data_IF_879354402753
#
_entry.id   IF_879354402753
#
_cell.length_a   1.000
_cell.length_b   1.000
_cell.length_c   1.000
_cell.angle_alpha   90.00
_cell.angle_beta   90.00
_cell.angle_gamma   90.00
#
_symmetry.space_group_name_H-M   'P 1'
#
loop_
_entity.id
_entity.type
_entity.pdbx_description
1 polymer ?
#
# COMPACT_ATOMS: atom_id res chain seq x y z
N UNK A 1 16.31 23.69 -4.91
CA UNK A 1 16.34 22.56 -5.32
C UNK A 1 15.21 21.93 -5.80
N UNK A 2 14.90 20.79 -6.99
CA UNK A 2 14.01 20.61 -7.54
C UNK A 2 12.95 19.87 -6.95
N UNK A 3 12.32 19.71 -6.42
CA UNK A 3 11.17 18.36 -5.83
C UNK A 3 10.43 17.76 -7.19
N UNK A 4 9.82 16.70 -7.03
CA UNK A 4 9.41 15.61 -7.77
C UNK A 4 8.20 14.56 -7.19
N UNK A 5 7.37 14.52 -7.89
CA UNK A 5 6.31 13.42 -7.60
C UNK A 5 6.26 12.06 -8.69
N UNK A 6 6.12 11.62 -8.64
CA UNK A 6 6.24 10.62 -9.89
C UNK A 6 5.46 9.59 -9.31
N UNK A 7 4.22 9.13 -10.13
CA UNK A 7 3.47 8.33 -10.35
C UNK A 7 3.87 6.96 -11.11
N UNK A 8 3.55 6.04 -10.25
CA UNK A 8 4.17 4.40 -10.72
C UNK A 8 3.05 3.41 -11.25
N UNK A 9 2.91 2.87 -12.42
CA UNK A 9 1.83 1.58 -12.27
C UNK A 9 2.15 0.08 -11.62
N UNK A 10 3.40 0.13 -10.63
CA UNK A 10 3.95 -1.06 -10.64
C UNK A 10 3.40 -2.31 -11.00
N UNK A 11 3.20 -1.83 -12.37
CA UNK A 11 3.78 -2.93 -13.59
C UNK A 11 4.44 -4.66 -13.49
N UNK A 12 5.22 -4.01 -13.57
CA UNK A 12 6.44 -4.70 -14.12
C UNK A 12 8.53 -4.33 -13.19
N UNK A 13 8.62 -5.51 -13.74
CA UNK A 13 10.33 -4.82 -13.39
C UNK A 13 11.12 -4.17 -14.41
N UNK A 14 10.68 -3.60 -15.40
CA UNK A 14 10.98 -2.83 -16.79
C UNK A 14 10.84 -1.48 -15.70
N UNK A 15 9.57 -1.21 -15.48
CA UNK A 15 9.11 -0.03 -14.52
C UNK A 15 9.91 1.02 -14.09
N UNK A 16 10.55 -0.57 -13.10
CA UNK A 16 11.18 -0.12 -11.41
C UNK A 16 12.92 -0.31 -12.35
N UNK A 17 13.39 -0.32 -13.29
CA UNK A 17 14.72 -0.22 -13.85
C UNK A 17 14.76 0.95 -14.30
N UNK A 18 13.83 1.27 -15.14
CA UNK A 18 13.55 2.35 -15.73
C UNK A 18 13.24 3.68 -15.11
N UNK A 19 12.84 3.22 -13.55
CA UNK A 19 12.51 4.80 -12.37
C UNK A 19 14.46 4.66 -11.75
N UNK A 20 14.99 3.24 -11.69
CA UNK A 20 16.29 3.72 -10.92
C UNK A 20 16.95 4.46 -12.07
N UNK A 21 17.20 3.95 -12.92
CA UNK A 21 17.92 5.04 -14.13
C UNK A 21 17.34 6.36 -13.80
N UNK A 22 16.51 6.51 -13.70
CA UNK A 22 15.94 8.10 -13.58
C UNK A 22 16.42 8.84 -12.21
N UNK A 23 16.19 8.04 -11.04
CA UNK A 23 17.31 8.48 -9.77
C UNK A 23 18.12 8.69 -9.59
N UNK A 24 19.19 7.55 -10.85
CA UNK A 24 20.66 7.88 -10.52
C UNK A 24 21.10 9.46 -10.99
N UNK A 25 19.91 9.93 -12.16
CA UNK A 25 19.83 11.09 -13.03
C UNK A 25 19.39 12.33 -11.97
N UNK A 26 18.47 12.21 -11.06
CA UNK A 26 17.64 13.07 -10.02
C UNK A 26 19.01 13.27 -9.17
N UNK A 27 19.51 12.12 -8.20
CA UNK A 27 20.49 11.98 -7.11
C UNK A 27 19.44 12.56 -5.98
N UNK A 28 18.35 11.93 -5.60
CA UNK A 28 17.64 12.66 -4.49
C UNK A 28 18.19 12.25 -3.04
N UNK A 29 18.38 13.56 -2.48
CA UNK A 29 18.84 13.02 -0.63
C UNK A 29 17.67 12.53 -0.50
N UNK A 30 16.61 12.53 -0.14
CA UNK A 30 15.55 11.86 0.31
C UNK A 30 14.44 11.76 -0.43
N UNK A 31 13.60 10.46 -0.26
CA UNK A 31 12.46 9.83 -1.43
C UNK A 31 11.78 9.45 -0.19
N UNK A 32 10.13 9.77 -0.25
CA UNK A 32 8.85 9.50 -0.08
C UNK A 32 7.96 8.31 -0.98
N UNK A 33 7.94 7.15 -0.23
CA UNK A 33 7.46 5.90 -0.63
C UNK A 33 5.99 5.55 -0.11
N UNK A 34 5.52 4.84 -0.94
CA UNK A 34 4.02 4.50 -0.83
C UNK A 34 4.35 2.67 0.07
N UNK A 35 5.06 3.03 1.09
CA UNK A 35 5.17 1.77 2.15
C UNK A 35 4.26 2.34 3.49
N UNK A 36 4.08 1.33 4.34
CA UNK A 36 2.74 2.12 5.61
C UNK A 36 4.27 2.22 6.43
N UNK A 37 3.32 3.08 7.09
CA UNK A 37 4.47 4.08 8.53
C UNK A 37 5.30 2.57 9.50
N UNK A 38 4.46 1.57 9.74
CA UNK A 38 5.36 0.21 10.49
C UNK A 38 6.24 -0.70 9.02
N UNK A 39 6.33 -0.36 8.10
CA UNK A 39 7.18 -0.95 7.28
C UNK A 39 8.12 -1.78 7.52
N UNK A 40 9.35 -1.28 8.25
CA UNK A 40 10.49 -2.12 8.73
C UNK A 40 10.11 -2.99 9.45
N UNK A 41 8.98 -3.10 10.73
CA UNK A 41 8.44 -4.20 10.92
C UNK A 41 8.16 -5.66 10.59
N UNK A 42 7.25 -4.74 9.36
CA UNK A 42 6.77 -5.37 8.20
C UNK A 42 7.61 -6.07 7.26
N UNK A 43 8.46 -5.62 6.95
CA UNK A 43 9.84 -6.33 6.16
C UNK A 43 10.54 -6.98 7.04
N UNK A 44 11.13 -6.93 8.31
CA UNK A 44 11.79 -8.19 9.50
C UNK A 44 10.71 -9.50 9.82
N UNK A 45 9.14 -9.06 9.38
CA UNK A 45 8.10 -10.11 9.07
C UNK A 45 8.25 -10.77 8.01
N UNK A 46 8.95 -10.69 7.04
CA UNK A 46 8.57 -11.20 5.82
C UNK A 46 7.67 -10.41 5.03
N UNK A 47 6.98 -9.72 5.02
CA UNK A 47 6.27 -8.86 4.08
C UNK A 47 7.44 -7.95 3.06
N UNK A 48 6.46 -8.66 1.72
CA UNK A 48 7.42 -7.47 0.43
C UNK A 48 6.34 -7.04 -0.06
N UNK A 49 6.48 -5.79 -0.55
CA UNK A 49 5.72 -4.93 -1.35
C UNK A 49 6.47 -5.11 -2.47
N UNK A 50 6.03 -6.29 -3.40
CA UNK A 50 6.48 -6.53 -4.60
C UNK A 50 7.28 -5.16 -5.92
N UNK A 51 6.77 -4.33 -5.53
CA UNK A 51 7.72 -2.75 -6.33
C UNK A 51 8.60 -1.82 -5.46
N UNK A 52 7.67 -2.45 -4.31
CA UNK A 52 8.17 -1.03 -3.56
C UNK A 52 9.52 -1.36 -2.65
N UNK A 53 9.40 -2.62 -2.12
CA UNK A 53 10.51 -3.05 -1.44
C UNK A 53 11.86 -3.09 -1.91
N UNK A 54 11.89 -3.47 -3.26
CA UNK A 54 13.35 -3.30 -3.87
C UNK A 54 13.97 -1.85 -4.22
N UNK A 55 12.58 -1.26 -4.67
CA UNK A 55 13.10 0.20 -4.78
C UNK A 55 13.35 0.70 -3.31
N UNK A 56 13.04 0.68 -2.22
CA UNK A 56 13.75 0.73 -0.73
C UNK A 56 14.67 0.43 -0.63
N UNK A 57 15.23 -0.90 -0.85
CA UNK A 57 16.65 -1.29 -0.98
C UNK A 57 17.24 -0.35 -1.62
N UNK A 58 17.43 -0.30 -3.23
CA UNK A 58 18.07 0.96 -3.54
C UNK A 58 18.15 2.34 -3.20
N UNK A 59 17.20 2.80 -2.76
CA UNK A 59 17.33 4.03 -2.28
C UNK A 59 18.44 4.02 -1.15
N UNK A 60 18.34 3.38 0.04
CA UNK A 60 18.79 2.77 0.89
C UNK A 60 20.10 2.54 0.77
N UNK A 61 20.80 1.60 -0.98
CA UNK A 61 21.81 1.50 -0.70
C UNK A 61 22.57 2.80 -1.39
N UNK A 62 22.24 3.92 -1.96
CA UNK A 62 22.44 5.39 -2.50
C UNK A 62 22.69 6.27 -1.32
N UNK A 63 22.46 5.93 0.37
CA UNK A 63 22.42 6.47 1.43
C UNK A 63 20.61 7.55 1.21
N UNK A 64 19.87 7.26 0.57
CA UNK A 64 18.86 8.52 0.37
C UNK A 64 17.89 7.84 1.65
N UNK A 65 17.48 9.09 2.23
CA UNK A 65 16.72 8.97 3.39
C UNK A 65 15.01 8.80 2.85
N UNK A 66 14.78 8.01 3.32
CA UNK A 66 13.22 7.24 2.83
C UNK A 66 11.88 7.72 3.56
N UNK A 67 11.21 7.86 3.73
CA UNK A 67 9.83 8.85 4.35
C UNK A 67 9.04 7.80 3.84
N UNK A 68 8.12 6.75 4.59
CA UNK A 68 7.55 5.95 4.60
C UNK A 68 5.73 7.09 4.46
N UNK A 69 5.05 7.27 3.46
CA UNK A 69 4.28 7.54 3.29
C UNK A 69 2.43 6.63 3.21
N UNK A 70 2.52 5.76 3.65
CA UNK A 70 0.93 5.08 3.99
C UNK A 70 0.79 4.49 5.11
N UNK A 71 -0.68 4.16 5.41
CA UNK A 71 -1.05 4.09 6.90
C UNK A 71 -1.50 2.02 6.60
N UNK A 72 -1.00 1.44 7.51
CA UNK A 72 -1.64 0.09 7.36
C UNK A 72 -2.93 -0.59 7.33
N UNK A 73 -3.25 0.26 8.34
CA UNK A 73 -5.11 0.79 8.80
C UNK A 73 -5.56 0.51 7.64
N UNK A 74 -5.55 2.24 6.71
CA UNK A 74 -6.45 2.30 5.99
C UNK A 74 -6.13 1.47 4.60
N UNK A 75 -4.32 0.98 4.12
CA UNK A 75 -4.24 0.23 3.28
C UNK A 75 -5.22 -1.14 3.41
N UNK A 76 -5.15 -1.83 4.38
CA UNK A 76 -6.09 -2.66 5.20
C UNK A 76 -7.43 -2.39 4.66
N UNK A 77 -8.16 -1.58 5.37
CA UNK A 77 -9.75 -1.32 4.80
C UNK A 77 -9.99 -1.04 3.58
N UNK A 78 -8.88 -0.19 2.66
CA UNK A 78 -9.01 -0.59 1.06
C UNK A 78 -9.06 -1.69 0.81
N UNK A 79 -8.00 -2.54 1.33
CA UNK A 79 -8.12 -3.86 0.83
C UNK A 79 -9.28 -5.12 0.68
N UNK A 80 -10.08 -4.83 2.53
CA UNK A 80 -11.33 -5.29 2.69
C UNK A 80 -12.19 -5.10 1.78
N UNK A 81 -12.48 -3.71 2.00
CA UNK A 81 -13.87 -3.19 0.81
C UNK A 81 -13.13 -3.30 -0.78
N UNK A 82 -12.10 -3.92 -1.07
CA UNK A 82 -11.93 -3.69 -2.58
C UNK A 82 -12.32 -5.32 -2.93
N UNK A 83 -11.55 -6.08 -1.64
CA UNK A 83 -12.21 -8.02 -1.63
C UNK A 83 -13.80 -8.28 -1.83
N UNK A 84 -14.50 -7.44 -0.90
CA UNK A 84 -15.73 -7.28 -0.61
C UNK A 84 -16.16 -7.00 -1.67
N UNK A 85 -15.61 -6.19 -2.69
CA UNK A 85 -16.69 -5.83 -4.00
C UNK A 85 -16.42 -7.09 -5.10
N UNK A 86 -15.28 -7.17 -5.20
CA UNK A 86 -14.82 -8.37 -5.93
C UNK A 86 -15.42 -9.75 -5.74
N UNK A 87 -16.02 -9.88 -4.13
CA UNK A 87 -17.13 -11.15 -3.78
C UNK A 87 -18.26 -10.99 -4.21
N UNK A 88 -18.70 -9.67 -4.03
CA UNK A 88 -20.21 -9.70 -4.61
C UNK A 88 -20.48 -9.76 -6.04
N UNK A 89 -19.36 -9.49 -6.67
CA UNK A 89 -18.78 -9.47 -8.01
C UNK A 89 -18.89 -11.20 -9.05
N UNK A 90 -18.76 -11.98 -7.68
CA UNK A 90 -18.55 -13.48 -8.16
C UNK A 90 -16.73 -14.08 -8.54
N UNK A 91 -16.11 -12.59 -8.62
CA UNK A 91 -14.88 -13.14 -8.78
C UNK A 91 -14.32 -13.68 -7.70
N UNK A 92 -14.32 -13.48 -6.58
CA UNK A 92 -14.26 -14.20 -5.13
C UNK A 92 -15.11 -15.00 -3.94
N UNK A 93 -15.53 -16.30 -4.35
CA UNK A 93 -16.62 -16.69 -3.90
C UNK A 93 -16.11 -16.56 -2.35
N UNK A 94 -17.19 -16.33 -1.46
CA UNK A 94 -17.80 -16.26 0.30
C UNK A 94 -17.31 -17.27 0.73
N UNK A 95 -17.01 -18.20 0.29
CA UNK A 95 -17.15 -19.96 1.04
C UNK A 95 -14.88 -19.72 0.72
N UNK A 96 -14.05 -18.63 0.12
CA UNK A 96 -12.78 -18.91 0.39
C UNK A 96 -12.45 -18.28 0.98
N UNK A 97 -12.98 -17.02 1.30
CA UNK A 97 -12.67 -15.67 2.65
C UNK A 97 -13.15 -16.93 4.03
N UNK A 98 -14.50 -16.89 4.11
CA UNK A 98 -14.53 -18.09 5.16
C UNK A 98 -13.54 -19.21 5.71
N UNK A 99 -13.53 -19.59 4.55
CA UNK A 99 -11.95 -20.45 4.58
C UNK A 99 -10.65 -20.37 5.24
N UNK A 100 -10.17 -19.00 4.79
CA UNK A 100 -9.37 -17.79 4.47
C UNK A 100 -9.22 -17.60 6.49
N UNK A 101 -10.73 -16.89 6.99
CA UNK A 101 -10.70 -16.80 8.45
C UNK A 101 -10.54 -17.86 9.05
N UNK A 102 -11.01 -18.62 8.75
CA UNK A 102 -10.63 -19.88 9.60
C UNK A 102 -9.71 -20.39 9.93
N UNK A 103 -8.86 -20.78 8.80
CA UNK A 103 -6.94 -21.14 8.77
C UNK A 103 -6.31 -20.31 9.57
N UNK A 104 -7.03 -18.81 9.47
CA UNK A 104 -6.02 -17.73 10.14
C UNK A 104 -6.21 -18.10 11.76
N UNK A 105 -7.70 -17.77 11.92
CA UNK A 105 -8.01 -18.21 13.36
C UNK A 105 -7.41 -19.65 14.58
N UNK A 106 -7.28 -20.74 13.46
CA UNK A 106 -6.79 -21.82 13.76
C UNK A 106 -5.71 -21.71 14.00
N UNK A 107 -4.82 -20.84 13.53
CA UNK A 107 -3.58 -21.07 13.80
C UNK A 107 -3.08 -19.95 15.30
N UNK A 108 -4.31 -19.03 15.47
CA UNK A 108 -4.05 -18.17 16.08
C UNK A 108 -4.12 -18.84 18.02
N UNK A 109 -5.63 -19.80 17.42
CA UNK A 109 -5.95 -20.38 18.63
C UNK A 109 -5.40 -21.96 19.08
N UNK A 110 -4.56 -23.09 18.05
CA UNK A 110 -4.03 -23.99 18.53
C UNK A 110 -2.20 -23.63 18.67
N UNK A 111 -2.24 -22.63 18.93
CA UNK A 111 -0.79 -22.07 19.91
C UNK A 111 -0.07 -23.32 20.33
N UNK A 112 0.10 -24.08 19.56
CA UNK A 112 1.07 -25.43 19.87
C UNK A 112 2.29 -25.26 19.48
N UNK A 113 3.08 -24.46 20.48
CA UNK A 113 4.34 -25.05 21.17
C UNK A 113 5.42 -24.17 20.26
N UNK A 114 5.85 -23.95 19.12
CA UNK A 114 6.71 -22.20 19.43
C UNK A 114 6.46 -21.23 17.83
N UNK A 115 5.48 -20.79 17.16
CA UNK A 115 5.31 -19.91 16.29
C UNK A 115 6.36 -18.48 16.93
N UNK A 116 7.30 -18.14 16.43
CA UNK A 116 7.81 -16.64 16.15
C UNK A 116 6.82 -15.28 15.78
N UNK A 117 7.07 -14.18 17.17
CA UNK A 117 6.06 -13.53 17.21
C UNK A 117 5.54 -13.02 15.49
N UNK A 118 6.20 -12.79 14.43
CA UNK A 118 6.22 -12.43 13.02
C UNK A 118 4.93 -13.51 12.36
N UNK A 119 5.20 -14.61 12.65
CA UNK A 119 3.92 -15.59 12.52
C UNK A 119 2.63 -15.30 12.97
N UNK A 120 2.48 -15.09 14.37
CA UNK A 120 0.96 -14.82 14.84
C UNK A 120 0.56 -13.51 14.65
N UNK A 121 1.52 -12.38 14.41
CA UNK A 121 0.96 -10.76 14.37
C UNK A 121 0.59 -11.07 12.81
N UNK A 122 1.13 -11.45 11.65
CA UNK A 122 0.85 -12.49 10.35
C UNK A 122 -0.66 -12.59 10.26
N UNK A 123 -0.99 -13.83 10.73
CA UNK A 123 -2.18 -14.04 11.13
C UNK A 123 -3.15 -13.26 12.11
N UNK A 124 -2.75 -12.24 12.79
CA UNK A 124 -4.07 -11.53 13.49
C UNK A 124 -4.08 -10.71 12.41
N UNK A 125 -3.42 -9.82 11.55
CA UNK A 125 -3.84 -9.21 10.62
C UNK A 125 -4.86 -9.80 9.71
N UNK A 126 -4.58 -10.93 8.97
CA UNK A 126 -4.51 -11.80 7.98
C UNK A 126 -6.74 -11.89 8.19
N UNK A 127 -6.74 -12.67 9.52
CA UNK A 127 -8.00 -12.40 10.60
C UNK A 127 -8.60 -11.52 10.52
N UNK A 128 -8.00 -10.24 10.91
CA UNK A 128 -9.19 -8.88 10.98
C UNK A 128 -9.22 -8.76 10.07
N UNK A 129 -8.27 -8.88 8.32
CA UNK A 129 -9.22 -8.85 7.55
C UNK A 129 -10.37 -9.37 6.96
N UNK A 130 -10.06 -10.64 7.00
CA UNK A 130 -10.96 -11.72 6.32
C UNK A 130 -12.47 -11.23 7.40
N UNK A 131 -12.04 -11.05 8.37
CA UNK A 131 -13.17 -10.82 9.62
C UNK A 131 -14.29 -9.22 9.17
N UNK A 132 -13.62 -8.29 8.72
CA UNK A 132 -13.56 -7.52 8.40
C UNK A 132 -14.53 -7.21 6.94
N UNK A 133 -13.72 -8.20 5.86
CA UNK A 133 -14.63 -8.45 4.60
C UNK A 133 -16.08 -8.64 4.83
N UNK A 134 -15.85 -9.96 5.65
CA UNK A 134 -17.39 -10.77 5.42
C UNK A 134 -18.22 -9.71 6.22
N UNK A 135 -17.83 -8.57 7.26
CA UNK A 135 -18.67 -7.82 7.81
C UNK A 135 -19.52 -6.97 7.06
N UNK A 136 -18.74 -6.71 6.06
CA UNK A 136 -19.25 -5.85 5.04
C UNK A 136 -19.92 -6.31 3.80
N UNK A 137 -19.76 -7.76 3.84
CA UNK A 137 -21.01 -8.43 2.99
C UNK A 137 -21.96 -8.87 3.94
N UNK A 138 -22.20 -8.94 5.10
CA UNK A 138 -22.80 -9.08 5.98
C UNK A 138 -23.90 -7.90 5.58
N UNK A 139 -23.40 -6.91 5.83
CA UNK A 139 -24.40 -5.54 5.79
C UNK A 139 -25.04 -5.34 4.37
N UNK A 140 -24.75 -6.19 3.42
CA UNK A 140 -25.57 -6.22 2.51
C UNK A 140 -25.55 -4.79 1.72
N UNK A 141 -24.74 -4.38 1.45
CA UNK A 141 -24.65 -3.15 0.75
C UNK A 141 -24.32 -3.76 -0.65
N UNK A 142 -25.11 -2.37 -1.26
CA UNK A 142 -25.25 -2.30 -2.97
C UNK A 142 -24.24 -2.16 -3.51
N UNK A 143 -23.46 -2.55 -4.92
CA UNK A 143 -22.44 -1.94 -5.36
C UNK A 143 -21.98 -0.74 -5.52
N UNK A 144 -22.58 -0.37 -5.78
CA UNK A 144 -22.74 1.57 -5.59
C UNK A 144 -22.11 1.99 -3.81
N UNK A 145 -22.91 1.54 -2.94
CA UNK A 145 -21.78 1.84 -1.70
C UNK A 145 -21.33 1.11 -1.83
N UNK A 146 -20.60 -0.32 -1.78
CA UNK A 146 -19.24 -0.91 -1.70
C UNK A 146 -18.03 0.51 -2.56
N UNK A 147 -18.64 1.16 -4.06
CA UNK A 147 -17.88 1.71 -4.62
C UNK A 147 -17.62 3.09 -3.63
N UNK A 148 -18.46 4.00 -2.62
CA UNK A 148 -18.32 4.80 -1.78
C UNK A 148 -17.82 4.55 -1.04
N UNK A 149 -17.55 3.50 -0.12
CA UNK A 149 -16.65 3.08 0.51
C UNK A 149 -15.28 2.88 -0.16
N UNK A 150 -15.01 2.43 -1.08
CA UNK A 150 -13.68 2.53 -1.77
C UNK A 150 -12.72 3.70 -2.22
N UNK A 151 -14.08 4.78 -2.51
CA UNK A 151 -13.73 6.37 -3.14
C UNK A 151 -13.59 6.79 -1.55
N UNK A 152 -14.38 6.53 -0.55
CA UNK A 152 -13.95 6.78 0.87
C UNK A 152 -12.49 6.81 1.43
N UNK A 153 -12.05 5.11 1.45
CA UNK A 153 -11.03 4.70 1.88
C UNK A 153 -9.27 5.30 1.11
N UNK A 154 -9.76 5.95 -0.09
CA UNK A 154 -8.88 5.73 -1.00
C UNK A 154 -8.39 7.54 -0.22
N UNK A 155 -9.57 8.07 -0.29
CA UNK A 155 -9.55 9.72 0.29
C UNK A 155 -8.78 9.80 1.32
N UNK A 156 -9.38 9.01 2.27
CA UNK A 156 -8.47 9.04 3.92
C UNK A 156 -6.99 8.66 3.29
N UNK A 157 -6.18 7.57 2.87
CA UNK A 157 -4.94 7.38 2.10
C UNK A 157 -4.48 8.59 1.92
N UNK A 158 -5.44 9.17 0.74
CA UNK A 158 -4.17 10.16 -0.25
C UNK A 158 -4.43 11.14 1.04
N UNK A 159 -5.58 11.47 1.84
CA UNK A 159 -5.57 12.35 2.58
C UNK A 159 -4.33 12.10 3.60
N UNK A 160 -3.67 11.12 4.33
CA UNK A 160 -2.50 10.73 5.16
C UNK A 160 -1.62 10.75 4.38
N UNK A 161 -0.93 10.37 3.01
CA UNK A 161 0.20 10.63 2.33
C UNK A 161 0.22 11.89 2.38
N UNK A 162 -0.72 12.79 1.78
CA UNK A 162 -0.74 14.12 1.82
C UNK A 162 -0.09 14.97 3.06
N UNK A 163 -0.56 14.65 4.34
CA UNK A 163 -0.14 15.23 5.84
C UNK A 163 1.30 14.46 5.86
N UNK A 164 1.65 13.33 5.69
CA UNK A 164 3.34 13.00 5.98
C UNK A 164 4.45 13.70 4.34
N UNK A 165 3.98 13.72 3.11
CA UNK A 165 4.36 14.64 2.65
C UNK A 165 4.84 15.74 3.08
N UNK A 166 3.79 16.65 3.52
CA UNK A 166 4.16 17.79 4.08
C UNK A 166 4.98 17.90 5.33
N UNK A 167 4.88 17.03 5.88
CA UNK A 167 5.57 16.85 7.69
C UNK A 167 6.87 16.53 7.16
N UNK A 168 7.35 15.61 6.39
CA UNK A 168 8.76 15.12 6.02
C UNK A 168 9.28 16.04 4.75
N UNK A 169 8.61 16.61 4.02
CA UNK A 169 9.52 17.18 2.94
C UNK A 169 10.04 16.30 2.13
N UNK A 170 10.12 15.28 1.79
CA UNK A 170 10.94 14.35 0.87
C UNK A 170 11.05 15.37 -0.71
N UNK A 171 12.38 15.19 -0.96
CA UNK A 171 13.00 16.19 -2.37
C UNK A 171 12.07 15.08 -3.51
N UNK A 172 11.85 13.84 -3.25
CA UNK A 172 11.57 13.03 -4.78
C UNK A 172 10.19 12.20 -3.57
N UNK A 173 8.98 12.15 -4.30
CA UNK A 173 7.75 11.27 -4.15
C UNK A 173 7.66 10.34 -4.87
N UNK A 174 7.29 8.86 -4.46
CA UNK A 174 7.22 7.69 -5.63
C UNK A 174 5.88 6.78 -4.59
N UNK A 175 4.67 7.26 -5.68
CA UNK A 175 3.78 6.61 -5.14
C UNK A 175 2.61 6.27 -6.22
N UNK A 176 2.05 5.45 -6.09
CA UNK A 176 0.84 4.96 -7.17
C UNK A 176 0.33 6.11 -7.94
N UNK A 177 0.08 5.64 -9.51
CA UNK A 177 0.15 6.97 -10.52
C UNK A 177 -1.33 7.81 -10.05
N UNK A 178 -2.75 6.60 -8.99
CA UNK A 178 -3.58 7.06 -9.46
C UNK A 178 -3.60 8.05 -7.86
N UNK A 179 -2.61 7.79 -7.41
CA UNK A 179 -2.68 8.82 -6.02
C UNK A 179 -1.75 10.08 -6.08
N UNK A 180 -0.51 9.87 -7.26
CA UNK A 180 -0.18 10.74 -7.70
C UNK A 180 -0.90 12.05 -8.35
N UNK A 181 -1.76 11.11 -9.78
CA UNK A 181 -2.61 12.23 -10.57
C UNK A 181 -3.53 12.98 -9.53
N UNK A 182 -3.78 12.34 -8.43
CA UNK A 182 -4.96 13.29 -7.35
C UNK A 182 -4.51 14.30 -6.56
N UNK A 183 -3.35 13.71 -6.14
CA UNK A 183 -2.26 14.90 -5.22
C UNK A 183 -1.26 15.96 -5.62
N UNK A 184 -0.96 15.68 -7.05
CA UNK A 184 -0.19 16.90 -7.60
C UNK A 184 -0.94 18.37 -7.72
N UNK A 185 -2.56 18.16 -7.09
CA UNK A 185 -2.86 19.83 -7.37
C UNK A 185 -2.64 20.51 -6.05
N UNK A 186 -2.08 19.04 -4.67
CA UNK A 186 -2.33 19.58 -3.61
C UNK A 186 -1.14 19.68 -3.17
N UNK A 187 0.32 19.36 -4.42
CA UNK A 187 1.35 19.76 -3.95
C UNK A 187 2.58 20.51 -5.09
N UNK A 188 1.96 21.85 -5.27
CA UNK A 188 2.60 22.93 -6.46
C UNK A 188 3.90 22.76 -6.54
N UNK A 189 4.48 22.56 -5.88
CA UNK A 189 5.76 22.46 -5.84
C UNK A 189 6.58 21.58 -5.98
N UNK A 190 6.17 20.37 -6.23
CA UNK A 190 6.93 19.08 -6.96
C UNK A 190 6.27 18.85 -8.25
N UNK A 191 7.41 18.76 -9.11
CA UNK A 191 7.28 18.20 -10.44
C UNK A 191 6.67 17.07 -10.49
N UNK A 192 5.62 17.11 -11.40
CA UNK A 192 4.69 15.85 -11.44
C UNK A 192 5.71 14.71 -12.62
N UNK A 193 6.18 13.98 -12.86
CA UNK A 193 6.06 12.90 -13.82
C UNK A 193 5.49 11.85 -13.87
N UNK A 194 4.77 11.73 -15.04
CA UNK A 194 3.67 10.64 -15.33
C UNK A 194 4.11 9.30 -15.80
N UNK A 195 4.37 8.34 -15.20
CA UNK A 195 4.92 7.47 -16.11
C UNK A 195 4.42 6.57 -16.67
N UNK A 196 2.79 6.36 -16.21
CA UNK A 196 1.48 5.31 -16.82
C UNK A 196 1.41 5.87 -18.71
N UNK A 197 1.51 7.46 -18.70
CA UNK A 197 1.69 7.63 -20.09
C UNK A 197 2.46 7.39 -21.31
N UNK A 198 4.14 6.59 -20.66
CA UNK A 198 4.97 6.60 -21.19
C UNK A 198 4.94 5.56 -22.54
N UNK A 199 3.91 4.82 -22.32
CA UNK A 199 3.85 3.85 -22.99
C UNK A 199 3.56 3.99 -24.71
#
# INVERSE_FOLDING_TARGET
>A
MTKYLIGVDHANQEELDSLILELDGLKPISAGLELPINYQEQKLMGVIYAFFTPLEEYLASEDVHVSLLDNDKLKHEYGAVKTAKLSLQGRIPRKDLEQSLFVAKTFLEQNTTYMPPEFTRRFERDAAFYQRVLQILDDRLSIEEIQALINTANKNREQFMLERILQEQPQTVIIGDAHAETLKGELPDYKYLCRSKLK
#
